data_IF_887513315198
#
_entry.id   IF_887513315198
#
_cell.length_a   1.000
_cell.length_b   1.000
_cell.length_c   1.000
_cell.angle_alpha   90.00
_cell.angle_beta   90.00
_cell.angle_gamma   90.00
#
_symmetry.space_group_name_H-M   'P 1'
#
loop_
_entity.id
_entity.type
_entity.pdbx_description
1 polymer ?
#
# COMPACT_ATOMS: atom_id res chain seq x y z
N UNK A 1 -12.39 29.18 -14.00
CA UNK A 1 -10.65 27.79 -13.30
C UNK A 1 -11.56 26.54 -13.89
N UNK A 2 -10.83 25.16 -14.98
CA UNK A 2 -11.30 24.49 -15.02
C UNK A 2 -11.59 23.70 -14.18
N UNK A 3 -12.85 23.00 -14.12
CA UNK A 3 -13.31 21.87 -12.83
C UNK A 3 -12.28 20.71 -13.04
N UNK A 4 -12.21 20.25 -14.59
CA UNK A 4 -11.62 18.84 -14.28
C UNK A 4 -10.29 18.80 -14.18
N UNK A 5 -9.62 17.75 -13.78
CA UNK A 5 -8.99 17.89 -13.29
C UNK A 5 -8.09 16.38 -14.02
N UNK A 6 -7.23 16.19 -15.02
CA UNK A 6 -6.66 15.24 -15.65
C UNK A 6 -6.33 13.72 -14.61
N UNK A 7 -6.83 12.66 -15.02
CA UNK A 7 -6.13 11.71 -13.89
C UNK A 7 -6.70 11.59 -12.69
N UNK A 8 -8.36 12.61 -12.54
CA UNK A 8 -8.82 12.16 -11.52
C UNK A 8 -10.40 12.35 -11.90
N UNK A 9 -11.43 11.76 -10.77
CA UNK A 9 -12.72 11.78 -10.79
C UNK A 9 -13.35 12.86 -11.20
N UNK A 10 -14.66 13.23 -11.90
CA UNK A 10 -15.18 14.58 -12.28
C UNK A 10 -16.62 14.13 -11.86
N UNK A 11 -17.32 14.72 -11.51
CA UNK A 11 -19.13 15.30 -11.34
C UNK A 11 -19.43 15.76 -12.88
N UNK A 12 -19.74 15.46 -14.05
CA UNK A 12 -20.20 16.25 -15.26
C UNK A 12 -21.53 15.63 -15.69
N UNK A 13 -22.08 16.74 -16.20
CA UNK A 13 -23.62 16.31 -16.95
C UNK A 13 -23.34 16.06 -18.33
N UNK A 14 -24.06 14.85 -18.78
CA UNK A 14 -24.38 14.79 -19.97
C UNK A 14 -24.91 15.85 -21.07
N UNK A 15 -24.32 16.08 -21.71
CA UNK A 15 -24.97 17.30 -22.56
C UNK A 15 -25.68 17.22 -23.93
N UNK A 16 -25.12 15.56 -24.76
CA UNK A 16 -25.71 15.09 -25.80
C UNK A 16 -25.58 13.64 -26.14
N UNK A 17 -26.78 12.79 -25.88
CA UNK A 17 -26.21 11.28 -26.92
C UNK A 17 -25.70 11.34 -28.71
N UNK A 18 -24.76 10.21 -28.80
CA UNK A 18 -24.30 10.67 -30.14
C UNK A 18 -24.34 8.93 -30.49
N UNK A 19 -23.97 8.16 -31.66
CA UNK A 19 -23.85 7.02 -31.83
C UNK A 19 -23.10 6.51 -31.06
N UNK A 20 -21.51 6.31 -31.06
CA UNK A 20 -20.99 6.08 -30.51
C UNK A 20 -20.53 6.57 -28.69
N UNK A 21 -21.25 7.37 -28.16
CA UNK A 21 -21.45 7.38 -26.57
C UNK A 21 -22.15 8.54 -26.39
N UNK A 22 -21.37 9.35 -24.96
CA UNK A 22 -22.47 10.41 -24.74
C UNK A 22 -21.11 11.28 -24.21
N UNK A 23 -21.69 12.82 -24.71
CA UNK A 23 -20.96 14.08 -24.79
C UNK A 23 -21.17 14.36 -23.13
N UNK A 24 -20.23 14.98 -22.49
CA UNK A 24 -20.04 15.46 -20.97
C UNK A 24 -19.60 16.96 -21.06
N UNK A 25 -20.57 17.75 -20.40
CA UNK A 25 -19.42 19.00 -19.89
C UNK A 25 -18.42 19.29 -19.35
N UNK A 26 -17.09 19.46 -19.99
CA UNK A 26 -15.91 20.07 -19.62
C UNK A 26 -15.62 21.75 -19.38
N UNK A 27 -16.94 22.33 -19.14
CA UNK A 27 -16.77 23.35 -19.10
C UNK A 27 -15.79 24.26 -20.30
N UNK A 28 -14.74 25.04 -19.57
CA UNK A 28 -13.73 25.57 -20.47
C UNK A 28 -12.70 24.83 -21.14
N UNK A 29 -12.54 22.98 -20.90
CA UNK A 29 -12.41 22.28 -21.53
C UNK A 29 -13.14 21.52 -22.98
N UNK A 30 -14.46 22.20 -22.89
CA UNK A 30 -15.47 21.96 -23.54
C UNK A 30 -15.86 20.76 -23.95
N UNK A 31 -16.38 20.00 -24.55
CA UNK A 31 -16.87 18.77 -24.73
C UNK A 31 -16.23 17.77 -24.50
N UNK A 32 -16.26 16.49 -23.22
CA UNK A 32 -15.99 15.20 -23.13
C UNK A 32 -16.28 13.83 -23.45
N UNK A 33 -15.76 13.50 -24.34
CA UNK A 33 -16.37 11.83 -24.83
C UNK A 33 -16.53 10.93 -23.92
N UNK A 34 -17.38 10.40 -23.48
CA UNK A 34 -17.81 9.02 -22.49
C UNK A 34 -18.27 7.77 -23.74
N UNK A 35 -17.67 7.17 -23.71
CA UNK A 35 -17.59 6.35 -25.02
C UNK A 35 -18.83 5.43 -24.59
N UNK A 36 -19.57 4.78 -25.54
CA UNK A 36 -20.88 3.89 -25.32
C UNK A 36 -20.35 3.05 -24.56
N UNK A 37 -19.44 1.90 -24.48
CA UNK A 37 -19.04 0.99 -23.70
C UNK A 37 -19.23 1.51 -22.39
N UNK A 38 -18.68 2.75 -21.97
CA UNK A 38 -18.66 2.92 -20.67
C UNK A 38 -20.12 3.92 -19.96
N UNK A 39 -20.66 3.96 -20.82
CA UNK A 39 -22.15 4.74 -20.66
C UNK A 39 -23.08 3.51 -20.01
N UNK A 40 -23.70 4.16 -18.43
CA UNK A 40 -24.84 3.48 -17.80
C UNK A 40 -26.24 3.42 -18.07
N UNK A 41 -26.65 2.38 -18.40
CA UNK A 41 -27.87 2.33 -19.14
C UNK A 41 -28.86 3.17 -18.57
N UNK A 42 -29.62 3.60 -19.24
CA UNK A 42 -30.58 4.92 -19.32
C UNK A 42 -30.67 5.88 -18.95
N UNK A 43 -28.84 6.02 -19.26
CA UNK A 43 -28.27 7.82 -19.12
C UNK A 43 -29.12 8.86 -20.47
N UNK A 44 -29.41 9.87 -19.54
CA UNK A 44 -30.15 10.94 -20.83
C UNK A 44 -28.79 12.08 -20.76
N UNK A 45 -29.27 12.81 -21.43
CA UNK A 45 -28.80 14.36 -21.50
C UNK A 45 -29.89 15.34 -19.67
N UNK A 46 -28.66 15.54 -19.57
CA UNK A 46 -28.85 16.52 -17.95
C UNK A 46 -28.56 16.07 -16.90
N UNK A 47 -28.42 14.14 -16.57
CA UNK A 47 -27.38 13.62 -15.85
C UNK A 47 -26.24 13.69 -15.39
N UNK A 48 -26.06 13.71 -14.29
CA UNK A 48 -24.66 14.01 -13.83
C UNK A 48 -23.86 12.71 -13.49
N UNK A 49 -23.16 11.89 -14.11
CA UNK A 49 -22.11 11.22 -13.98
C UNK A 49 -20.94 11.62 -13.33
N UNK A 50 -20.15 10.43 -12.52
CA UNK A 50 -18.98 10.56 -11.77
C UNK A 50 -18.15 9.71 -13.00
N UNK A 51 -17.37 9.91 -13.41
CA UNK A 51 -16.17 10.04 -14.45
C UNK A 51 -14.93 10.08 -14.16
N UNK A 52 -14.39 9.03 -14.35
CA UNK A 52 -12.76 9.47 -14.53
C UNK A 52 -11.74 10.17 -15.51
N UNK A 53 -11.50 10.75 -15.68
CA UNK A 53 -10.72 11.80 -17.03
C UNK A 53 -9.57 11.11 -17.32
N UNK A 54 -9.13 10.77 -18.49
CA UNK A 54 -7.83 10.43 -19.28
C UNK A 54 -7.55 10.67 -20.65
N UNK A 55 -6.23 10.94 -20.79
CA UNK A 55 -5.92 11.01 -22.40
C UNK A 55 -5.96 9.62 -22.98
N UNK A 56 -7.12 9.78 -24.73
CA UNK A 56 -6.90 8.36 -25.29
C UNK A 56 -5.40 8.19 -25.69
N UNK A 57 -5.28 6.96 -27.33
CA UNK A 57 -4.35 6.74 -27.66
C UNK A 57 -4.01 7.83 -28.66
N UNK A 58 -4.75 8.75 -28.82
CA UNK A 58 -5.03 9.71 -30.04
C UNK A 58 -4.66 11.36 -29.24
N UNK A 59 -3.92 11.20 -27.34
CA UNK A 59 -3.86 12.18 -26.61
C UNK A 59 -5.03 13.10 -26.34
N UNK A 60 -6.68 12.81 -26.65
CA UNK A 60 -7.58 13.67 -26.38
C UNK A 60 -8.48 13.62 -25.26
N UNK A 61 -8.97 14.12 -24.48
CA UNK A 61 -9.26 14.15 -23.22
C UNK A 61 -10.83 12.96 -23.39
N UNK A 62 -10.94 12.48 -22.57
CA UNK A 62 -11.82 11.21 -22.83
C UNK A 62 -12.41 10.84 -21.10
N UNK A 63 -13.55 10.63 -21.24
CA UNK A 63 -13.90 9.81 -19.54
C UNK A 63 -14.13 8.79 -20.05
N UNK A 64 -14.11 7.90 -18.57
CA UNK A 64 -14.62 6.57 -18.44
C UNK A 64 -15.45 6.37 -16.90
N UNK A 65 -16.14 5.39 -16.83
CA UNK A 65 -17.05 5.04 -15.76
C UNK A 65 -15.87 3.73 -15.31
N UNK A 66 -14.96 3.10 -15.41
CA UNK A 66 -13.82 2.09 -15.17
C UNK A 66 -13.76 3.14 -13.97
N UNK A 67 -13.53 1.98 -12.72
CA UNK A 67 -12.66 2.57 -11.85
C UNK A 67 -10.79 1.66 -12.32
N UNK A 68 -9.53 3.13 -11.99
CA UNK A 68 -8.52 3.08 -12.17
C UNK A 68 -8.00 2.54 -10.91
N UNK A 69 -6.72 1.60 -10.24
CA UNK A 69 -6.32 1.16 -9.20
C UNK A 69 -5.90 2.36 -8.90
N UNK A 70 -5.75 3.28 -9.25
CA UNK A 70 -4.38 4.69 -8.72
C UNK A 70 -5.19 5.90 -9.59
N UNK A 71 -5.28 6.97 -8.62
CA UNK A 71 -5.37 8.44 -9.40
C UNK A 71 -3.78 8.93 -9.40
N UNK A 72 -4.16 10.12 -10.10
CA UNK A 72 -2.51 11.27 -10.51
C UNK A 72 -2.70 11.47 -9.16
N UNK A 73 -1.45 11.98 -8.06
CA UNK A 73 -0.58 11.97 -7.14
C UNK A 73 -0.86 11.05 -6.17
N UNK A 74 -1.50 9.87 -6.30
CA UNK A 74 -1.10 8.31 -5.37
C UNK A 74 -0.21 7.98 -5.64
N UNK A 75 -0.24 6.98 -4.82
CA UNK A 75 0.90 5.27 -4.80
C UNK A 75 0.21 4.17 -5.71
N UNK A 76 0.63 3.61 -6.11
CA UNK A 76 0.11 2.02 -6.09
C UNK A 76 1.15 1.32 -6.47
N UNK A 77 0.90 -0.59 -6.17
CA UNK A 77 1.72 -0.97 -6.57
C UNK A 77 1.49 -2.08 -7.92
N UNK A 78 1.45 -1.63 -9.15
CA UNK A 78 1.07 -1.86 -10.84
C UNK A 78 2.36 -3.28 -11.19
N UNK A 79 1.51 -3.75 -11.74
CA UNK A 79 2.11 -4.95 -13.15
C UNK A 79 2.51 -4.37 -13.98
N UNK A 80 3.67 -5.06 -14.33
CA UNK A 80 3.94 -4.54 -15.62
C UNK A 80 3.68 -5.39 -16.68
N UNK A 81 2.58 -4.56 -17.82
CA UNK A 81 2.23 -5.21 -18.84
C UNK A 81 2.88 -5.66 -20.31
N UNK A 82 3.96 -4.48 -20.37
CA UNK A 82 4.28 -4.64 -21.53
C UNK A 82 5.33 -3.89 -21.40
N UNK A 83 6.65 -3.90 -22.21
CA UNK A 83 7.89 -2.80 -22.21
C UNK A 83 8.13 -3.04 -23.45
N UNK A 84 8.85 -1.55 -23.64
CA UNK A 84 9.72 -1.11 -25.21
C UNK A 84 10.93 -0.51 -25.35
N UNK A 85 11.47 -0.31 -26.29
CA UNK A 85 12.23 0.83 -26.62
C UNK A 85 12.27 2.28 -25.77
N UNK A 86 11.69 2.85 -25.23
CA UNK A 86 10.79 4.05 -24.59
C UNK A 86 10.68 4.33 -22.89
N UNK A 87 10.16 2.56 -22.38
CA UNK A 87 9.79 2.02 -20.90
C UNK A 87 9.16 1.20 -20.94
N UNK A 88 8.41 1.15 -19.59
CA UNK A 88 7.58 0.18 -19.45
C UNK A 88 6.09 0.62 -18.90
N UNK A 89 4.85 -0.17 -19.27
CA UNK A 89 3.78 0.11 -19.28
C UNK A 89 2.97 -0.52 -18.39
N UNK A 90 2.25 -0.02 -17.46
CA UNK A 90 1.52 -1.07 -16.40
C UNK A 90 0.15 -0.58 -16.64
N UNK A 91 -0.31 -2.33 -16.24
CA UNK A 91 -1.83 -2.21 -16.47
C UNK A 91 -2.30 -1.20 -14.92
N UNK A 92 -2.95 -0.61 -15.14
CA UNK A 92 -3.88 0.63 -13.99
C UNK A 92 -5.07 0.57 -14.03
N UNK A 93 -5.77 -0.26 -14.61
CA UNK A 93 -7.42 -0.35 -14.83
C UNK A 93 -7.93 -0.07 -15.96
N UNK A 94 -7.92 0.60 -17.04
CA UNK A 94 -7.89 1.27 -18.04
C UNK A 94 -7.94 0.77 -19.32
N UNK A 95 -7.99 1.02 -20.84
CA UNK A 95 -7.51 0.63 -21.93
C UNK A 95 -6.03 0.87 -21.79
N UNK A 96 -6.01 2.21 -21.79
CA UNK A 96 -4.43 2.52 -21.79
C UNK A 96 -3.80 2.48 -21.02
N UNK A 97 -2.63 1.49 -21.17
CA UNK A 97 -1.99 1.41 -19.73
C UNK A 97 -1.32 2.86 -19.46
N UNK A 98 -0.45 3.05 -18.05
CA UNK A 98 0.31 3.72 -17.42
C UNK A 98 1.55 3.57 -17.88
N UNK A 99 2.35 4.53 -18.51
CA UNK A 99 3.65 4.87 -18.90
C UNK A 99 4.46 5.05 -17.83
N UNK A 100 5.78 4.53 -17.85
CA UNK A 100 7.18 5.12 -17.07
C UNK A 100 7.76 5.28 -17.96
N UNK A 101 8.36 6.11 -18.07
CA UNK A 101 9.43 6.06 -19.34
C UNK A 101 11.25 5.69 -17.96
N UNK A 102 11.92 5.91 -18.75
CA UNK A 102 13.10 4.57 -18.13
C UNK A 102 14.00 6.06 -17.40
N UNK A 103 13.97 7.19 -17.50
CA UNK A 103 14.30 8.18 -16.58
C UNK A 103 13.41 7.91 -15.17
N UNK A 104 12.20 7.21 -15.22
CA UNK A 104 11.17 7.32 -14.24
C UNK A 104 11.85 5.79 -13.24
N UNK A 105 12.70 5.12 -13.70
CA UNK A 105 12.47 3.69 -13.49
C UNK A 105 14.05 3.40 -12.22
N UNK A 106 13.71 3.02 -11.42
CA UNK A 106 15.27 2.83 -10.51
C UNK A 106 15.89 1.78 -10.90
N UNK A 107 15.48 0.50 -11.66
CA UNK A 107 16.07 -0.28 -12.53
C UNK A 107 14.76 -0.41 -13.62
N UNK A 108 15.23 -1.02 -14.45
CA UNK A 108 14.68 -1.94 -15.72
C UNK A 108 13.44 -2.73 -15.45
N UNK A 109 12.38 -2.16 -15.98
CA UNK A 109 10.90 -3.01 -15.10
C UNK A 109 10.94 -4.30 -16.18
N UNK A 110 10.65 -5.41 -15.68
CA UNK A 110 10.19 -6.78 -16.42
C UNK A 110 8.99 -6.74 -16.14
N UNK A 111 8.20 -7.63 -17.91
CA UNK A 111 6.89 -7.89 -17.63
C UNK A 111 6.61 -8.44 -16.92
N UNK A 112 5.60 -8.66 -16.38
CA UNK A 112 4.72 -9.60 -15.08
C UNK A 112 5.19 -9.27 -13.80
N UNK A 113 6.26 -8.58 -13.91
CA UNK A 113 6.67 -8.14 -12.45
C UNK A 113 5.35 -6.89 -11.84
N UNK A 114 5.51 -6.82 -10.64
CA UNK A 114 4.65 -5.63 -9.62
C UNK A 114 5.86 -4.40 -9.11
N UNK A 115 5.40 -3.23 -8.98
CA UNK A 115 6.70 -2.01 -8.53
C UNK A 115 5.31 -0.94 -8.32
N UNK A 116 5.70 -0.80 -7.13
CA UNK A 116 5.42 0.59 -6.46
C UNK A 116 5.43 1.97 -7.25
N UNK A 117 4.58 2.51 -7.43
CA UNK A 117 5.07 3.96 -8.55
C UNK A 117 4.24 4.80 -8.02
N UNK A 118 4.35 6.23 -7.95
CA UNK A 118 3.64 6.92 -7.95
C UNK A 118 3.15 7.59 -9.31
N UNK A 119 1.78 8.12 -9.34
CA UNK A 119 1.31 8.62 -10.80
C UNK A 119 1.16 10.20 -10.78
N UNK A 120 1.86 10.76 -11.61
CA UNK A 120 1.65 12.58 -12.17
C UNK A 120 1.70 12.91 -13.33
N UNK A 121 1.56 13.91 -13.57
CA UNK A 121 1.52 14.80 -15.04
C UNK A 121 2.82 14.95 -14.97
N UNK A 122 3.48 14.58 -16.47
CA UNK A 122 4.78 14.97 -16.51
C UNK A 122 4.74 16.36 -17.10
N UNK A 123 5.76 17.14 -16.99
CA UNK A 123 5.74 18.65 -16.64
C UNK A 123 5.58 18.78 -17.96
N UNK A 124 6.72 18.61 -19.11
CA UNK A 124 6.64 18.74 -20.57
C UNK A 124 5.82 18.29 -21.49
N UNK A 125 5.02 17.05 -21.34
CA UNK A 125 4.20 16.62 -22.02
C UNK A 125 2.70 16.87 -21.05
N UNK A 126 2.43 17.07 -20.06
CA UNK A 126 1.07 16.81 -19.69
C UNK A 126 0.82 15.46 -19.62
N UNK A 127 1.30 14.79 -19.97
CA UNK A 127 0.74 13.16 -19.83
C UNK A 127 0.48 12.88 -18.40
N UNK A 128 -0.26 11.45 -18.33
CA UNK A 128 0.09 10.54 -16.89
C UNK A 128 0.85 10.03 -17.14
N UNK A 129 1.87 9.92 -16.33
CA UNK A 129 2.95 8.67 -16.24
C UNK A 129 3.08 8.20 -15.15
N UNK A 130 3.90 7.67 -14.39
CA UNK A 130 4.42 6.82 -13.14
C UNK A 130 5.68 6.95 -13.30
N UNK A 131 6.28 7.38 -11.89
CA UNK A 131 7.41 7.29 -11.39
C UNK A 131 7.72 6.21 -10.60
N UNK A 132 9.09 5.18 -10.46
CA UNK A 132 9.41 4.13 -9.22
C UNK A 132 9.81 4.61 -8.58
N UNK A 133 10.59 6.66 -8.63
CA UNK A 133 11.38 7.27 -7.43
C UNK A 133 10.58 7.49 -6.69
N UNK A 134 10.02 6.65 -5.92
CA UNK A 134 8.57 6.95 -4.62
C UNK A 134 9.03 7.74 -3.66
N UNK A 135 10.31 7.99 -3.41
CA UNK A 135 10.89 9.06 -2.76
C UNK A 135 11.04 10.77 -2.89
N UNK A 136 10.76 10.52 -4.19
CA UNK A 136 10.85 12.25 -5.06
C UNK A 136 9.44 12.40 -4.45
N UNK A 137 8.48 12.08 -4.62
CA UNK A 137 7.03 12.39 -4.42
C UNK A 137 6.86 12.23 -2.58
N UNK A 138 7.59 11.54 -1.90
CA UNK A 138 7.26 12.00 -0.60
C UNK A 138 6.95 12.87 0.16
N UNK A 139 6.02 13.69 1.20
CA UNK A 139 5.86 15.16 1.48
C UNK A 139 7.42 14.75 2.52
N UNK A 140 8.15 16.04 2.29
CA UNK A 140 9.51 16.25 3.12
C UNK A 140 9.17 17.70 4.14
N UNK A 141 7.51 17.72 4.45
CA UNK A 141 6.95 18.76 5.95
C UNK A 141 7.10 17.62 6.86
N UNK A 142 7.11 18.07 8.07
CA UNK A 142 7.36 17.44 9.48
C UNK A 142 5.64 16.96 9.41
N UNK A 143 5.18 15.49 9.78
CA UNK A 143 3.94 14.63 9.91
C UNK A 143 3.25 15.10 11.45
N UNK A 144 2.27 15.80 11.44
CA UNK A 144 1.53 16.40 12.90
C UNK A 144 1.10 15.00 13.73
N UNK A 145 1.15 13.87 13.82
CA UNK A 145 1.38 12.37 14.40
C UNK A 145 1.52 12.34 15.25
N UNK A 146 0.42 11.73 16.25
CA UNK A 146 0.64 11.57 17.70
C UNK A 146 0.89 10.11 18.06
N UNK A 147 1.92 9.56 18.79
CA UNK A 147 2.13 8.45 19.41
C UNK A 147 1.27 7.74 19.51
N UNK A 148 0.37 6.51 18.93
CA UNK A 148 -0.36 5.63 19.20
C UNK A 148 -1.41 5.81 18.15
N UNK A 149 -1.41 6.74 17.10
CA UNK A 149 -2.34 7.04 16.28
C UNK A 149 -2.32 5.83 15.14
N UNK A 150 -3.50 6.00 14.49
CA UNK A 150 -3.89 4.77 13.79
C UNK A 150 -3.25 5.43 12.24
N UNK A 151 -2.95 5.07 11.61
CA UNK A 151 -2.34 5.12 9.95
C UNK A 151 -2.36 4.15 9.07
N UNK A 152 -3.25 4.42 8.07
CA UNK A 152 -2.58 3.68 6.74
C UNK A 152 -1.96 2.96 6.06
N UNK A 153 -0.60 2.58 5.46
CA UNK A 153 0.66 2.14 5.31
C UNK A 153 0.20 1.17 4.03
N UNK A 154 1.14 1.64 2.76
CA UNK A 154 1.11 0.73 1.97
C UNK A 154 2.73 0.92 1.96
N UNK A 155 2.88 -0.99 2.18
CA UNK A 155 4.50 -1.42 1.73
C UNK A 155 5.19 -1.23 0.71
N UNK A 156 6.58 -0.64 0.89
CA UNK A 156 6.60 -0.54 -0.67
C UNK A 156 8.12 -1.12 -1.07
N UNK A 157 9.07 -1.04 0.26
CA UNK A 157 11.06 -1.72 0.08
C UNK A 157 11.10 -2.58 1.10
N UNK A 158 11.20 -4.09 0.83
CA UNK A 158 12.33 -4.11 2.22
C UNK A 158 13.40 -3.53 2.34
N UNK A 159 13.98 -3.68 3.34
CA UNK A 159 15.51 -3.42 3.60
C UNK A 159 16.25 -4.03 4.98
N UNK A 160 16.95 -3.97 5.00
CA UNK A 160 18.40 -5.11 6.27
C UNK A 160 17.58 -4.53 7.84
N UNK A 161 16.54 -2.96 8.03
CA UNK A 161 16.39 -3.07 9.33
C UNK A 161 14.66 -2.84 8.90
N UNK A 162 14.11 -3.33 8.44
CA UNK A 162 12.65 -3.84 8.04
C UNK A 162 12.14 -3.38 7.05
N UNK A 163 10.43 -2.76 7.00
CA UNK A 163 10.03 -2.41 5.53
C UNK A 163 9.89 -0.97 5.47
N UNK A 164 10.39 -0.31 4.58
CA UNK A 164 10.14 1.01 4.52
C UNK A 164 8.31 1.34 4.09
N UNK A 165 7.50 1.83 4.31
CA UNK A 165 5.95 2.06 4.00
C UNK A 165 5.69 3.88 3.78
N UNK A 166 4.85 3.53 2.50
CA UNK A 166 4.12 4.62 2.62
C UNK A 166 3.04 5.63 3.17
N UNK A 167 2.76 6.11 4.52
CA UNK A 167 1.86 6.32 4.96
C UNK A 167 0.70 7.83 4.76
N UNK A 168 -0.04 7.28 5.29
CA UNK A 168 -1.81 8.13 4.08
C UNK A 168 -1.45 8.82 2.68
N UNK A 169 -0.91 8.25 2.31
CA UNK A 169 -0.35 8.36 0.75
C UNK A 169 0.39 9.53 0.58
N UNK A 170 1.29 9.78 1.39
CA UNK A 170 1.75 11.33 1.74
C UNK A 170 3.23 10.77 2.08
N UNK A 171 3.72 10.19 3.49
CA UNK A 171 4.79 10.63 4.21
C UNK A 171 5.32 8.98 4.05
N UNK A 172 7.14 8.99 4.40
CA UNK A 172 7.57 8.06 4.86
C UNK A 172 7.84 7.10 6.26
N UNK A 173 7.45 6.04 6.19
CA UNK A 173 7.53 5.03 7.38
C UNK A 173 8.59 4.53 7.34
N UNK A 174 8.47 3.44 8.92
CA UNK A 174 9.51 2.38 9.09
C UNK A 174 8.78 1.44 9.97
N UNK A 175 8.86 0.33 9.58
CA UNK A 175 7.91 -0.52 10.20
C UNK A 175 9.96 -1.95 9.95
N UNK A 176 10.11 -1.47 11.31
CA UNK A 176 11.00 -2.36 11.96
C UNK A 176 10.64 -4.14 11.73
N UNK A 177 12.10 -4.88 11.44
CA UNK A 177 12.12 -6.10 11.66
C UNK A 177 11.48 -6.67 12.68
N UNK A 178 11.32 -6.40 13.82
CA UNK A 178 11.56 -6.45 15.43
C UNK A 178 9.86 -6.18 15.92
N UNK A 179 9.19 -5.38 14.78
CA UNK A 179 8.05 -5.28 14.80
C UNK A 179 6.47 -5.74 14.03
N UNK A 180 7.55 -6.07 13.55
CA UNK A 180 6.81 -7.33 12.10
C UNK A 180 7.01 -9.07 12.32
N UNK A 181 5.32 -9.58 12.21
CA UNK A 181 5.70 -10.86 12.49
C UNK A 181 5.29 -11.88 11.61
N UNK A 182 4.67 -11.14 10.89
CA UNK A 182 4.09 -11.76 8.84
C UNK A 182 5.21 -11.41 8.36
N UNK A 183 5.05 -12.42 7.51
CA UNK A 183 5.73 -11.49 5.69
C UNK A 183 5.14 -10.35 5.20
N UNK A 184 5.60 -8.87 5.26
CA UNK A 184 5.17 -8.01 4.01
C UNK A 184 5.66 -8.10 3.09
N UNK A 185 4.80 -8.16 1.97
CA UNK A 185 5.20 -7.86 0.61
C UNK A 185 4.84 -6.63 -0.08
N UNK A 186 5.79 -5.99 -1.43
CA UNK A 186 5.93 -4.34 -1.66
C UNK A 186 3.96 -4.36 -2.59
N UNK A 187 3.46 -3.12 -1.99
CA UNK A 187 2.03 -3.22 -2.48
C UNK A 187 0.72 -3.81 -1.66
N UNK A 188 1.33 -4.25 -0.19
CA UNK A 188 0.57 -4.54 0.72
C UNK A 188 0.36 -3.26 1.49
N UNK A 189 -1.40 -3.00 1.07
CA UNK A 189 -1.99 -1.99 2.48
C UNK A 189 -2.63 -2.80 3.42
N UNK A 190 -2.12 -2.16 4.53
CA UNK A 190 -2.28 -2.03 6.17
C UNK A 190 -2.57 -1.65 6.82
N UNK A 191 -2.99 -1.16 8.24
CA UNK A 191 -3.35 -0.15 9.12
C UNK A 191 -2.03 -0.56 10.51
N UNK A 192 -1.21 0.26 10.85
CA UNK A 192 -0.07 0.28 11.99
C UNK A 192 -0.43 1.94 13.19
N UNK A 193 -0.06 1.76 13.55
CA UNK A 193 0.05 2.81 14.82
C UNK A 193 1.36 3.62 14.77
N UNK A 194 1.44 4.61 14.76
CA UNK A 194 2.55 5.59 15.10
C UNK A 194 3.43 5.46 16.33
N UNK A 195 4.37 5.43 16.35
CA UNK A 195 5.55 5.12 17.57
C UNK A 195 5.94 6.58 17.78
N UNK A 196 6.41 6.76 17.18
CA UNK A 196 7.18 8.31 16.69
C UNK A 196 7.08 9.14 15.70
N UNK A 197 7.10 10.24 15.74
CA UNK A 197 7.95 10.97 14.61
C UNK A 197 9.11 11.82 14.89
N UNK A 198 10.05 11.29 14.03
CA UNK A 198 11.93 11.65 14.29
C UNK A 198 11.75 12.90 14.03
N UNK A 199 12.62 13.59 14.23
CA UNK A 199 13.31 15.07 13.86
C UNK A 199 13.54 15.18 12.53
N UNK A 200 14.12 14.18 11.65
CA UNK A 200 13.81 14.06 10.10
C UNK A 200 12.66 14.49 9.54
N UNK A 201 11.76 13.97 10.21
CA UNK A 201 9.83 13.54 9.83
C UNK A 201 9.55 12.54 9.31
N UNK A 202 10.66 11.32 9.37
CA UNK A 202 10.41 9.91 9.09
C UNK A 202 9.44 9.15 9.98
N UNK A 203 8.41 8.99 10.27
CA UNK A 203 7.74 7.91 10.98
C UNK A 203 7.95 6.34 11.20
N UNK A 204 8.53 6.28 12.57
CA UNK A 204 8.52 5.34 13.09
C UNK A 204 7.05 4.25 13.47
N UNK A 205 6.69 3.01 13.03
CA UNK A 205 5.89 2.46 12.80
C UNK A 205 5.89 1.19 13.91
N UNK A 206 4.46 0.92 14.46
CA UNK A 206 4.14 -0.48 14.86
C UNK A 206 3.04 -1.34 14.61
N UNK A 207 2.74 -2.48 13.95
CA UNK A 207 1.42 -3.28 13.85
C UNK A 207 0.79 -3.17 14.89
N UNK A 208 1.02 -3.06 15.88
CA UNK A 208 0.21 -3.25 16.82
C UNK A 208 0.03 -2.23 17.91
N UNK A 209 -0.90 -1.49 18.25
CA UNK A 209 -0.96 -0.79 19.39
C UNK A 209 0.21 -1.19 20.88
N UNK A 210 1.12 0.21 20.95
CA UNK A 210 2.00 -0.15 21.99
C UNK A 210 0.97 -0.78 23.42
N UNK A 211 1.21 -1.58 24.16
CA UNK A 211 1.08 -2.16 25.04
C UNK A 211 0.68 -3.73 25.57
N UNK A 212 -0.81 -4.11 25.58
CA UNK A 212 -1.52 -4.94 25.97
C UNK A 212 -1.46 -6.45 25.14
N UNK A 213 -1.78 -6.18 23.47
CA UNK A 213 -2.17 -7.26 22.63
C UNK A 213 -0.51 -7.93 22.18
N UNK A 214 0.48 -7.31 22.17
CA UNK A 214 1.94 -8.20 21.71
C UNK A 214 2.61 -9.26 22.48
N UNK A 215 1.78 -9.38 23.88
CA UNK A 215 2.22 -10.26 25.19
C UNK A 215 0.87 -11.52 24.58
N UNK A 216 -0.05 -10.86 24.78
CA UNK A 216 -1.34 -12.04 24.42
C UNK A 216 -1.28 -12.97 23.14
N UNK A 217 -1.65 -12.21 21.69
CA UNK A 217 -0.90 -12.48 20.89
C UNK A 217 -0.06 -13.72 20.53
N UNK A 218 0.97 -13.27 20.97
CA UNK A 218 2.18 -14.30 20.53
C UNK A 218 2.27 -15.41 22.12
N UNK A 219 1.38 -15.20 23.21
CA UNK A 219 1.28 -16.26 23.90
C UNK A 219 -0.02 -17.32 23.57
N UNK A 220 -0.74 -17.01 22.88
CA UNK A 220 -1.69 -17.72 22.00
C UNK A 220 -0.72 -18.75 21.14
N UNK A 221 0.32 -17.82 20.20
CA UNK A 221 0.45 -18.54 19.14
C UNK A 221 2.13 -19.50 20.02
N UNK A 222 2.44 -19.19 21.04
CA UNK A 222 3.45 -20.02 21.43
C UNK A 222 2.82 -21.16 22.45
N UNK A 223 1.52 -20.77 22.69
CA UNK A 223 0.82 -21.93 23.29
C UNK A 223 0.42 -22.72 22.18
N UNK A 224 -0.03 -22.36 21.18
CA UNK A 224 -0.42 -23.48 20.17
C UNK A 224 0.63 -23.92 19.38
N UNK A 225 2.06 -23.51 19.42
CA UNK A 225 3.12 -24.37 19.40
C UNK A 225 3.31 -25.31 20.05
N UNK A 226 3.11 -24.93 21.59
CA UNK A 226 3.37 -26.24 22.65
C UNK A 226 2.88 -27.00 22.38
N UNK A 227 1.12 -26.96 21.74
CA UNK A 227 0.44 -27.77 21.02
C UNK A 227 0.73 -28.77 20.56
N UNK A 228 1.18 -28.36 19.32
CA UNK A 228 1.24 -28.68 17.75
C UNK A 228 2.66 -29.66 18.37
N UNK A 229 3.14 -29.64 19.51
CA UNK A 229 4.62 -30.33 19.42
C UNK A 229 4.62 -31.46 20.68
N UNK A 230 3.53 -32.04 21.16
CA UNK A 230 3.32 -32.89 22.16
C UNK A 230 3.24 -32.44 23.00
N UNK A 231 2.81 -31.36 23.68
CA UNK A 231 2.72 -30.33 24.72
C UNK A 231 4.13 -29.99 25.13
N UNK A 232 5.28 -30.37 24.34
CA UNK A 232 6.40 -29.63 25.35
C UNK A 232 7.01 -28.96 23.91
N UNK A 233 8.61 -28.09 24.16
CA UNK A 233 9.65 -27.26 23.74
C UNK A 233 10.49 -27.03 24.62
N UNK A 234 11.71 -27.54 23.96
CA UNK A 234 12.72 -27.49 24.55
C UNK A 234 13.79 -26.00 24.57
N UNK A 235 12.90 -24.84 23.99
CA UNK A 235 12.78 -23.75 23.70
C UNK A 235 12.10 -22.92 25.26
N UNK A 236 13.03 -21.96 25.70
CA UNK A 236 13.45 -21.46 27.39
C UNK A 236 13.76 -20.19 26.95
N UNK A 237 14.13 -19.58 28.43
CA UNK A 237 14.39 -18.07 28.89
C UNK A 237 15.84 -18.31 28.27
N UNK A 238 16.41 -19.33 28.33
CA UNK A 238 18.08 -19.45 27.98
C UNK A 238 18.52 -19.52 26.52
N UNK A 239 17.62 -20.28 26.09
CA UNK A 239 17.55 -20.44 24.40
C UNK A 239 17.94 -18.87 23.80
N UNK A 240 19.17 -19.34 22.83
CA UNK A 240 19.48 -18.21 22.11
C UNK A 240 18.57 -17.21 21.56
N UNK A 241 18.88 -16.00 21.46
CA UNK A 241 17.72 -14.62 20.60
C UNK A 241 17.88 -15.26 19.33
N UNK A 242 18.33 -15.69 18.51
CA UNK A 242 18.88 -16.03 17.34
C UNK A 242 17.37 -17.35 16.84
N UNK A 243 17.70 -18.54 17.89
CA UNK A 243 16.85 -19.30 17.57
C UNK A 243 15.69 -18.86 17.75
N UNK A 244 15.39 -18.28 18.66
CA UNK A 244 13.83 -17.85 18.86
C UNK A 244 13.17 -17.19 17.98
N UNK A 245 14.29 -16.14 17.21
CA UNK A 245 13.55 -15.27 15.83
C UNK A 245 13.58 -16.24 14.74
N UNK A 246 14.18 -16.98 14.29
CA UNK A 246 14.00 -17.97 13.30
C UNK A 246 12.91 -18.94 13.81
N UNK A 247 12.58 -19.05 14.70
CA UNK A 247 11.46 -20.11 15.14
C UNK A 247 10.26 -19.23 15.38
N UNK A 248 10.17 -18.02 15.97
CA UNK A 248 8.89 -17.10 16.04
C UNK A 248 8.69 -16.01 15.41
N UNK A 249 10.00 -14.90 14.81
CA UNK A 249 10.00 -14.20 14.30
C UNK A 249 9.82 -12.92 15.45
N UNK A 250 10.29 -13.35 16.63
CA UNK A 250 10.44 -12.62 18.10
C UNK A 250 11.15 -11.95 18.62
N UNK A 251 11.27 -10.83 19.22
CA UNK A 251 12.67 -11.09 20.29
C UNK A 251 12.58 -11.69 20.80
N UNK A 252 13.70 -12.47 21.88
CA UNK A 252 13.63 -12.66 23.20
C UNK A 252 13.29 -12.54 24.22
N UNK A 253 13.33 -11.12 24.10
CA UNK A 253 12.56 -10.01 25.72
C UNK A 253 10.75 -10.23 25.33
N UNK A 254 9.97 -10.56 23.98
CA UNK A 254 8.65 -10.73 23.29
C UNK A 254 8.36 -12.28 24.14
N UNK A 255 9.05 -13.09 23.88
CA UNK A 255 9.32 -14.33 23.91
C UNK A 255 9.39 -14.74 25.81
N UNK A 256 10.46 -14.26 26.62
CA UNK A 256 10.23 -14.33 28.33
C UNK A 256 8.99 -13.82 28.53
N UNK A 257 8.24 -12.35 27.89
CA UNK A 257 7.12 -11.94 28.54
C UNK A 257 6.27 -12.95 28.16
N UNK A 258 5.80 -13.76 27.27
CA UNK A 258 4.62 -14.77 26.75
C UNK A 258 4.74 -15.65 27.52
N UNK A 259 6.17 -16.63 27.86
CA UNK A 259 6.62 -17.54 28.56
C UNK A 259 6.11 -17.12 30.13
N UNK A 260 5.86 -15.90 30.59
CA UNK A 260 6.02 -15.35 31.41
C UNK A 260 4.37 -15.28 32.26
N UNK A 261 3.47 -14.89 31.06
CA UNK A 261 2.40 -14.66 30.75
C UNK A 261 1.76 -16.39 30.86
N UNK A 262 2.05 -17.17 29.82
CA UNK A 262 1.56 -18.25 30.64
C UNK A 262 1.69 -19.15 31.46
N UNK A 263 2.69 -18.61 32.39
CA UNK A 263 3.11 -19.15 33.15
C UNK A 263 1.92 -19.02 34.45
N UNK A 264 2.24 -17.96 34.47
CA UNK A 264 0.94 -17.09 35.09
C UNK A 264 -0.64 -17.34 35.01
N UNK A 265 -1.02 -17.42 34.20
CA UNK A 265 -2.27 -18.53 33.85
C UNK A 265 -2.17 -19.63 34.26
N UNK A 266 -1.31 -20.43 34.52
CA UNK A 266 -1.18 -21.74 35.25
C UNK A 266 -1.73 -22.85 33.57
N UNK A 267 -1.31 -22.27 32.57
CA UNK A 267 -1.57 -23.03 31.28
C UNK A 267 -0.17 -23.83 30.67
N UNK A 268 1.43 -23.30 31.43
CA UNK A 268 2.56 -24.22 31.09
C UNK A 268 3.82 -24.01 32.20
N UNK A 269 4.21 -25.10 32.52
CA UNK A 269 5.01 -25.40 33.48
C UNK A 269 6.66 -25.05 32.91
N UNK A 270 7.40 -24.51 33.46
CA UNK A 270 8.59 -24.39 33.32
C UNK A 270 9.59 -25.84 33.65
N UNK A 271 10.54 -26.38 33.05
CA UNK A 271 11.05 -27.41 33.37
C UNK A 271 12.36 -27.46 32.98
N UNK A 272 13.49 -28.00 33.64
CA UNK A 272 15.27 -27.87 33.56
C UNK A 272 15.36 -28.17 31.71
N UNK A 273 14.74 -28.85 31.00
CA UNK A 273 14.99 -28.98 29.46
C UNK A 273 13.88 -27.89 28.55
N UNK A 274 13.08 -26.71 28.88
CA UNK A 274 11.75 -26.38 28.37
C UNK A 274 10.85 -25.94 28.74
N UNK A 275 9.89 -25.91 28.58
CA UNK A 275 8.08 -25.48 28.78
C UNK A 275 7.63 -26.67 28.16
N UNK A 276 6.40 -27.12 29.15
CA UNK A 276 5.35 -28.08 28.98
C UNK A 276 4.17 -27.44 29.13
N UNK A 277 3.15 -28.57 28.53
CA UNK A 277 1.63 -27.85 28.76
C UNK A 277 1.05 -28.10 30.15
N UNK A 278 0.45 -27.86 31.56
CA UNK A 278 -0.20 -28.35 32.37
C UNK A 278 -0.93 -29.48 31.50
#
# INVERSE_FOLDING_TARGET
>A
MSHIKLGKYSQLEVVKEVDFGVYLNGDEDGEILLPKRYVPEGTKPGDILNVFIYLDMEERLVATTLQPYVQVGEFACLQVAWVNQFGAFLDWGLMKDLFVPFREQKMKMQKGKRYVVHVHLDEESYRIVASAKVEHYLSTEKPEYQPGQEVNVMVWQRTDLGYKVIVENQFSGMLFHNEVFQPLEAGMHLSAFVKQVRPDGKIDLELQKAGARKVDDFSEVLLQYIKDNDGFTPLNDKTDAEVIYQTFGVSKKTFKKAVGDLYKKRLVVLEEGGIRLV
#
